data_IF_270345182589
#
_entry.id   IF_270345182589
#
_cell.length_a   1.000
_cell.length_b   1.000
_cell.length_c   1.000
_cell.angle_alpha   90.00
_cell.angle_beta   90.00
_cell.angle_gamma   90.00
#
_symmetry.space_group_name_H-M   'P 1'
#
loop_
_entity.id
_entity.type
_entity.pdbx_description
1 polymer ?
#
# COMPACT_ATOMS: atom_id res chain seq x y z
N UNK A 1 18.51 4.45 10.88
CA UNK A 1 20.33 4.78 12.10
C UNK A 1 19.72 4.28 13.25
N UNK A 2 20.64 3.57 14.26
CA UNK A 2 20.43 3.16 15.71
C UNK A 2 20.91 3.93 16.32
N UNK A 3 20.34 3.96 17.67
CA UNK A 3 21.25 4.75 18.48
C UNK A 3 22.64 4.84 18.69
N UNK A 4 23.10 3.85 18.83
CA UNK A 4 24.42 3.51 18.53
C UNK A 4 25.60 4.41 16.83
N UNK A 5 24.60 4.18 16.29
CA UNK A 5 25.52 4.98 15.12
C UNK A 5 25.20 6.71 15.41
N UNK A 6 24.53 7.08 16.25
CA UNK A 6 24.25 8.24 16.42
C UNK A 6 25.32 9.00 17.54
N UNK A 7 25.30 7.89 18.22
CA UNK A 7 26.76 7.66 19.36
C UNK A 7 28.30 8.41 18.90
N UNK A 8 28.51 7.26 17.77
CA UNK A 8 29.22 7.04 17.02
C UNK A 8 29.79 8.59 16.35
N UNK A 9 28.77 9.25 15.37
CA UNK A 9 28.72 10.06 14.72
C UNK A 9 28.97 11.78 15.47
N UNK A 10 28.24 11.61 16.88
CA UNK A 10 28.89 12.54 17.39
C UNK A 10 29.92 12.76 18.71
N UNK A 11 30.39 11.41 19.21
CA UNK A 11 32.22 11.29 19.65
C UNK A 11 32.89 11.83 18.26
N UNK A 12 32.80 10.95 17.05
CA UNK A 12 33.82 11.41 16.09
C UNK A 12 33.92 12.60 15.73
N UNK A 13 32.30 13.85 16.29
CA UNK A 13 32.55 15.32 16.41
C UNK A 13 33.05 15.89 17.52
N UNK A 14 33.04 15.37 18.24
CA UNK A 14 33.91 15.61 19.22
C UNK A 14 35.62 15.39 19.58
N UNK A 15 36.08 13.81 19.12
CA UNK A 15 37.48 13.66 18.82
C UNK A 15 38.02 14.45 17.99
N UNK A 16 37.17 14.93 16.70
CA UNK A 16 37.96 15.86 15.36
C UNK A 16 37.71 17.23 15.79
N UNK A 17 37.10 17.85 16.73
CA UNK A 17 37.57 19.33 17.20
C UNK A 17 38.19 19.16 18.56
N UNK A 18 38.51 18.37 19.26
CA UNK A 18 39.68 18.12 20.35
C UNK A 18 40.74 17.68 19.79
N UNK A 19 40.95 17.31 18.86
CA UNK A 19 41.93 16.58 18.48
C UNK A 19 42.32 16.70 16.44
N UNK A 20 43.37 17.61 16.16
CA UNK A 20 43.49 17.57 14.89
C UNK A 20 43.97 16.28 14.29
N UNK A 21 43.31 15.70 13.29
CA UNK A 21 43.22 14.58 12.03
C UNK A 21 44.54 14.84 11.41
N UNK A 22 44.80 16.24 11.29
CA UNK A 22 46.03 15.98 9.77
C UNK A 22 47.27 14.89 10.98
N UNK A 23 48.13 14.36 9.42
CA UNK A 23 48.93 13.92 9.26
C UNK A 23 50.40 14.26 9.54
N UNK A 24 50.75 15.87 9.45
CA UNK A 24 51.54 16.66 9.48
C UNK A 24 51.58 17.02 10.61
N UNK A 25 51.18 17.25 11.80
CA UNK A 25 51.07 17.95 12.47
C UNK A 25 52.00 16.73 13.93
N UNK A 26 52.64 17.33 14.68
CA UNK A 26 53.45 16.87 15.71
C UNK A 26 52.34 16.22 16.95
N UNK A 27 52.40 14.43 17.34
CA UNK A 27 51.79 14.64 18.88
C UNK A 27 51.48 15.51 19.68
N UNK A 28 52.45 15.98 20.31
CA UNK A 28 52.13 17.28 20.66
C UNK A 28 51.41 18.12 20.54
N UNK A 29 51.44 18.56 19.42
CA UNK A 29 50.35 19.87 18.58
C UNK A 29 48.93 19.81 18.18
N UNK A 30 48.87 17.98 18.54
CA UNK A 30 47.18 17.78 17.86
C UNK A 30 46.17 17.96 18.37
N UNK A 31 46.40 18.25 20.19
CA UNK A 31 45.27 18.47 20.80
C UNK A 31 44.93 20.15 20.88
N UNK A 32 43.62 19.66 20.62
CA UNK A 32 42.83 21.30 20.77
C UNK A 32 41.74 21.47 21.72
N UNK A 33 41.38 22.71 21.33
CA UNK A 33 40.41 23.17 22.80
C UNK A 33 39.06 23.24 21.85
N UNK A 34 38.03 23.16 22.08
CA UNK A 34 36.62 23.80 21.13
C UNK A 34 36.48 24.95 21.84
N UNK A 35 36.84 25.63 22.98
CA UNK A 35 36.49 27.27 23.10
C UNK A 35 37.65 27.86 22.32
N UNK A 36 38.62 27.44 21.48
CA UNK A 36 39.84 28.19 20.85
C UNK A 36 39.26 28.09 19.48
N UNK A 37 37.97 27.61 18.82
CA UNK A 37 37.33 27.11 17.51
C UNK A 37 36.30 27.68 17.43
N UNK A 38 35.37 27.96 18.43
CA UNK A 38 33.79 28.78 18.52
C UNK A 38 33.51 29.63 19.43
N UNK A 39 33.20 30.70 18.91
CA UNK A 39 32.63 32.16 20.21
C UNK A 39 32.07 31.61 20.84
N UNK A 40 31.07 30.95 20.58
CA UNK A 40 29.45 30.82 21.36
C UNK A 40 29.50 28.58 21.50
N UNK A 41 30.31 28.78 22.70
CA UNK A 41 30.58 27.47 22.72
C UNK A 41 29.53 26.49 23.34
N UNK A 42 28.53 27.07 24.27
CA UNK A 42 27.00 26.77 24.95
C UNK A 42 26.14 26.21 24.02
N UNK A 43 26.06 27.27 22.99
CA UNK A 43 24.92 27.21 21.86
C UNK A 43 25.60 26.14 20.58
N UNK A 44 26.78 25.59 20.20
CA UNK A 44 27.21 25.12 19.20
C UNK A 44 27.07 23.90 20.06
N UNK A 45 27.50 23.54 21.34
CA UNK A 45 26.92 22.01 22.24
C UNK A 45 25.11 21.64 22.17
N UNK A 46 24.57 22.74 22.12
CA UNK A 46 23.29 22.87 22.31
C UNK A 46 22.30 22.49 20.86
N UNK A 47 23.38 22.95 19.73
CA UNK A 47 22.88 22.80 18.61
C UNK A 47 23.57 21.09 18.30
N UNK A 48 24.66 20.75 18.33
CA UNK A 48 25.27 19.27 18.22
C UNK A 48 24.06 18.13 18.41
N UNK A 49 24.12 18.13 20.49
CA UNK A 49 23.45 17.64 21.11
C UNK A 49 21.68 17.66 21.23
N UNK A 50 21.32 18.85 20.13
CA UNK A 50 19.54 18.55 20.87
C UNK A 50 19.47 18.09 19.07
N UNK A 51 20.43 17.30 18.04
CA UNK A 51 19.81 16.83 16.82
C UNK A 51 18.52 17.35 16.24
N UNK A 52 18.35 18.99 16.77
CA UNK A 52 16.94 19.63 16.08
C UNK A 52 17.51 19.50 14.33
N UNK A 53 18.42 19.19 13.47
CA UNK A 53 18.94 19.26 12.29
C UNK A 53 18.24 17.65 11.89
N UNK A 54 18.38 16.72 12.86
CA UNK A 54 17.75 15.31 12.35
C UNK A 54 16.29 16.10 11.81
N UNK A 55 15.84 15.53 10.67
CA UNK A 55 14.32 15.52 10.26
C UNK A 55 13.98 14.01 9.85
N UNK A 56 13.14 13.23 10.37
CA UNK A 56 13.02 11.98 10.36
C UNK A 56 11.99 11.89 8.63
N UNK A 57 12.76 11.28 7.48
CA UNK A 57 11.85 11.26 6.19
C UNK A 57 11.79 9.97 6.51
N UNK A 58 10.08 9.62 6.24
CA UNK A 58 8.83 8.29 6.00
C UNK A 58 9.15 8.49 4.42
N UNK A 59 9.46 7.15 4.24
CA UNK A 59 9.20 6.42 2.75
C UNK A 59 8.18 5.44 2.75
N UNK A 60 7.09 6.01 1.90
CA UNK A 60 6.19 4.61 1.84
C UNK A 60 6.86 3.57 0.98
N UNK A 61 6.39 2.25 1.40
CA UNK A 61 7.05 0.96 0.02
C UNK A 61 5.72 0.28 0.27
N UNK A 62 5.48 -0.22 -1.07
CA UNK A 62 4.12 -1.27 -1.30
C UNK A 62 5.37 -2.50 -1.94
N UNK A 63 5.53 -3.84 -1.14
CA UNK A 63 6.18 -4.93 -1.08
C UNK A 63 7.69 -4.75 -1.50
N UNK A 64 8.28 -3.07 -0.32
CA UNK A 64 9.53 -2.91 -0.84
C UNK A 64 9.91 -2.07 -1.51
N UNK A 65 9.29 -1.68 -3.12
CA UNK A 65 9.39 -1.25 -3.96
C UNK A 65 8.85 0.78 -3.68
N UNK A 66 9.77 1.83 -3.35
CA UNK A 66 9.10 2.73 -2.99
C UNK A 66 8.19 3.49 -4.18
N UNK A 67 7.40 4.29 -3.53
CA UNK A 67 6.00 5.10 -4.30
C UNK A 67 6.74 5.84 -5.96
N UNK A 68 8.06 6.33 -6.01
CA UNK A 68 8.05 6.98 -7.33
C UNK A 68 8.44 5.60 -8.43
N UNK A 69 8.86 4.12 -7.76
CA UNK A 69 8.64 3.07 -8.68
C UNK A 69 7.93 2.23 -8.92
N UNK A 70 6.71 2.72 -8.23
CA UNK A 70 5.14 2.04 -8.34
C UNK A 70 4.42 2.87 -10.13
N UNK A 71 4.01 1.94 -10.54
CA UNK A 71 3.51 1.34 -12.07
C UNK A 71 2.15 2.27 -11.53
N UNK A 72 1.67 3.13 -12.62
CA UNK A 72 0.32 3.93 -12.14
C UNK A 72 -0.90 3.10 -11.76
N UNK A 73 -1.07 2.38 -11.85
CA UNK A 73 -1.78 1.19 -11.25
C UNK A 73 -2.01 0.92 -10.08
N UNK A 74 -0.60 0.22 -9.56
CA UNK A 74 -0.05 -0.02 -7.89
C UNK A 74 -0.50 1.00 -7.32
N UNK A 75 -0.55 2.73 -7.92
CA UNK A 75 -0.21 3.83 -7.13
C UNK A 75 -1.58 4.12 -7.00
N UNK A 76 -2.59 3.57 -7.99
CA UNK A 76 -3.92 3.73 -7.80
C UNK A 76 -4.41 2.68 -6.39
N UNK A 77 -3.91 1.16 -6.51
CA UNK A 77 -4.14 0.13 -5.25
C UNK A 77 -4.05 0.92 -4.15
N UNK A 78 -2.80 1.56 -4.17
CA UNK A 78 -2.09 1.99 -2.63
C UNK A 78 -3.04 3.16 -2.22
N UNK A 79 -3.36 4.09 -3.29
CA UNK A 79 -4.36 5.01 -2.41
C UNK A 79 -5.44 4.61 -2.24
N UNK A 80 -6.40 3.29 -2.87
CA UNK A 80 -7.58 2.88 -2.73
C UNK A 80 -7.30 2.50 -1.03
N UNK A 81 -5.98 1.46 -0.94
CA UNK A 81 -6.09 0.82 0.90
C UNK A 81 -5.69 2.16 1.39
N UNK A 82 -5.13 3.31 1.44
CA UNK A 82 -5.48 4.38 2.84
C UNK A 82 -6.51 4.58 2.33
N UNK A 83 -7.69 5.07 1.65
CA UNK A 83 -8.91 5.40 1.16
C UNK A 83 -9.97 4.05 2.51
N UNK A 84 -9.52 2.87 2.35
CA UNK A 84 -10.27 1.98 3.27
C UNK A 84 -9.74 1.89 4.31
N UNK A 85 -8.55 2.01 5.02
CA UNK A 85 -7.80 2.04 6.21
C UNK A 85 -7.57 3.33 7.19
N UNK A 86 -7.16 4.42 6.74
CA UNK A 86 -7.14 5.39 7.35
C UNK A 86 -8.34 6.27 7.42
N UNK A 87 -9.04 6.37 6.31
CA UNK A 87 -10.10 7.17 7.01
C UNK A 87 -11.02 6.24 7.70
N UNK A 88 -11.36 7.14 8.75
CA UNK A 88 -12.83 6.46 10.21
C UNK A 88 -14.00 6.90 10.00
N UNK A 89 -14.84 7.27 8.74
CA UNK A 89 -15.97 7.68 8.61
C UNK A 89 -16.52 6.02 8.26
N UNK A 90 -17.80 6.39 8.39
CA UNK A 90 -18.62 4.90 8.47
C UNK A 90 -19.70 5.39 7.00
N UNK A 91 -19.45 6.59 6.04
CA UNK A 91 -19.76 7.09 5.21
C UNK A 91 -19.68 6.15 4.04
N UNK A 92 -21.12 5.61 3.21
CA UNK A 92 -20.69 4.82 1.85
C UNK A 92 -19.15 5.27 1.12
N UNK A 93 -18.85 3.58 0.59
CA UNK A 93 -17.74 4.07 -0.48
C UNK A 93 -18.21 3.36 -1.66
N UNK A 94 -18.17 4.58 -2.78
CA UNK A 94 -18.75 3.52 -4.26
C UNK A 94 -17.48 3.56 -4.88
N UNK A 95 -16.82 2.67 -5.45
CA UNK A 95 -15.77 2.30 -6.23
C UNK A 95 -16.07 1.35 -7.42
N UNK A 96 -15.89 2.09 -8.37
CA UNK A 96 -15.72 1.68 -10.06
C UNK A 96 -14.91 1.08 -10.56
N UNK A 97 -14.53 -0.17 -11.15
CA UNK A 97 -13.39 -0.94 -11.49
C UNK A 97 -12.33 -0.50 -10.66
N UNK A 98 -12.17 -1.05 -9.75
CA UNK A 98 -10.12 -0.44 -8.64
C UNK A 98 -9.54 -1.53 -9.26
N UNK A 99 -10.07 -2.60 -10.07
CA UNK A 99 -9.20 -4.03 -10.67
C UNK A 99 -8.34 -2.79 -11.63
N UNK A 100 -8.47 -1.89 -12.22
CA UNK A 100 -8.16 -1.41 -13.55
C UNK A 100 -6.73 -0.87 -13.19
N UNK A 101 -5.93 -1.53 -14.36
CA UNK A 101 -4.16 -1.24 -13.95
C UNK A 101 -3.89 -2.05 -13.15
N UNK A 102 -4.46 -3.07 -12.05
CA UNK A 102 -3.78 -3.86 -11.53
C UNK A 102 -3.38 -5.25 -12.13
N UNK A 103 -2.33 -6.01 -11.87
CA UNK A 103 -2.44 -7.32 -12.16
C UNK A 103 -3.10 -8.10 -11.10
N UNK A 104 -4.21 -9.25 -11.26
CA UNK A 104 -5.13 -10.39 -10.99
C UNK A 104 -4.40 -10.48 -9.17
N UNK A 105 -3.23 -10.14 -9.35
CA UNK A 105 -2.69 -11.00 -7.88
C UNK A 105 -2.29 -10.34 -6.82
N UNK A 106 -2.06 -8.96 -7.30
CA UNK A 106 -2.10 -7.64 -6.76
C UNK A 106 -4.01 -7.37 -6.18
N UNK A 107 -4.70 -7.42 -7.09
CA UNK A 107 -5.99 -7.40 -7.04
C UNK A 107 -6.37 -8.82 -5.85
N UNK A 108 -6.29 -9.69 -6.06
CA UNK A 108 -6.69 -10.65 -4.90
C UNK A 108 -6.42 -10.68 -3.56
N UNK A 109 -4.54 -10.62 -3.55
CA UNK A 109 -4.42 -10.70 -2.25
C UNK A 109 -4.01 -9.08 -1.68
N UNK A 110 -4.13 -8.04 -2.02
CA UNK A 110 -4.05 -6.55 -1.53
C UNK A 110 -5.44 -5.76 -1.36
N UNK A 111 -6.38 -6.06 -2.68
CA UNK A 111 -7.90 -4.66 -2.63
C UNK A 111 -8.84 -6.34 -1.88
N UNK A 112 -9.04 -7.18 -1.86
CA UNK A 112 -9.91 -8.50 -1.41
C UNK A 112 -9.91 -7.90 0.12
N UNK A 113 -8.56 -8.13 1.04
CA UNK A 113 -8.32 -8.33 2.12
C UNK A 113 -8.85 -6.80 2.82
N UNK A 114 -7.97 -6.07 2.03
CA UNK A 114 -8.78 -4.30 3.19
C UNK A 114 -10.58 -4.27 2.61
N UNK A 115 -10.94 -4.32 1.74
CA UNK A 115 -12.25 -4.15 1.20
C UNK A 115 -12.67 -5.04 2.54
N UNK A 116 -12.62 -6.56 2.97
CA UNK A 116 -12.85 -7.20 3.36
C UNK A 116 -12.91 -6.49 4.98
N UNK A 117 -12.03 -5.93 5.41
CA UNK A 117 -11.91 -5.62 6.77
C UNK A 117 -12.49 -3.97 6.87
N UNK A 118 -12.58 -3.06 5.62
CA UNK A 118 -13.60 -1.94 5.88
C UNK A 118 -15.08 -2.32 6.00
N UNK A 119 -15.46 -3.01 4.92
CA UNK A 119 -16.46 -3.51 5.17
C UNK A 119 -17.58 -3.90 6.48
N UNK A 120 -16.68 -3.95 7.19
CA UNK A 120 -16.98 -4.22 8.66
C UNK A 120 -17.51 -2.81 9.11
N UNK A 121 -17.19 -2.10 9.05
CA UNK A 121 -17.00 -0.79 9.67
C UNK A 121 -18.12 0.22 8.72
N UNK A 122 -18.00 0.52 7.77
CA UNK A 122 -18.66 1.32 6.34
C UNK A 122 -19.47 0.39 5.14
N UNK A 123 -20.17 0.88 4.94
CA UNK A 123 -20.84 0.25 3.30
C UNK A 123 -20.13 0.36 2.13
N UNK A 124 -19.80 -0.86 1.31
CA UNK A 124 -18.89 -0.13 0.06
C UNK A 124 -19.92 -1.24 -0.83
N UNK A 125 -19.81 0.01 -2.41
CA UNK A 125 -20.58 -1.04 -3.35
C UNK A 125 -19.46 -0.74 -4.52
N UNK A 126 -19.26 -1.68 -4.86
CA UNK A 126 -17.97 -2.43 -5.83
C UNK A 126 -18.82 -2.21 -7.02
N UNK A 127 -18.41 -1.81 -8.55
CA UNK A 127 -18.98 -2.23 -9.91
C UNK A 127 -17.31 -3.02 -10.47
N UNK A 128 -17.51 -3.88 -10.68
CA UNK A 128 -16.40 -4.94 -11.29
C UNK A 128 -17.00 -5.75 -12.12
N UNK A 129 -15.87 -6.10 -13.22
CA UNK A 129 -15.97 -7.14 -13.68
C UNK A 129 -14.95 -8.28 -13.35
N UNK A 130 -13.99 -8.20 -12.50
CA UNK A 130 -13.80 -9.07 -12.09
C UNK A 130 -13.62 -9.92 -11.17
N UNK A 131 -13.67 -11.61 -11.62
CA UNK A 131 -14.29 -12.73 -10.60
C UNK A 131 -13.47 -12.50 -9.33
N UNK A 132 -12.06 -12.26 -9.25
CA UNK A 132 -11.09 -12.18 -8.23
C UNK A 132 -12.00 -11.26 -6.89
N UNK A 133 -12.38 -10.37 -7.45
CA UNK A 133 -12.69 -9.12 -6.52
C UNK A 133 -14.52 -9.59 -6.20
N UNK A 134 -14.88 -9.63 -7.54
CA UNK A 134 -16.68 -9.94 -7.14
C UNK A 134 -17.22 -11.12 -6.09
N UNK A 135 -15.75 -12.18 -6.19
CA UNK A 135 -15.74 -13.72 -5.23
C UNK A 135 -15.17 -13.40 -3.91
N UNK A 136 -14.13 -12.68 -3.76
CA UNK A 136 -12.67 -12.77 -3.26
C UNK A 136 -13.17 -11.64 -2.37
N UNK A 137 -13.86 -10.38 -2.58
CA UNK A 137 -14.08 -9.82 -1.50
C UNK A 137 -15.60 -10.16 -0.57
N UNK A 138 -15.83 -11.24 -0.30
CA UNK A 138 -16.69 -12.29 0.34
C UNK A 138 -18.35 -11.12 0.65
N UNK A 139 -18.32 -10.55 -0.85
CA UNK A 139 -19.39 -9.33 -0.73
C UNK A 139 -21.10 -10.45 -0.56
N UNK A 140 -21.72 -9.70 0.38
CA UNK A 140 -22.83 -10.18 1.16
C UNK A 140 -24.23 -9.83 -0.13
N UNK A 141 -23.35 -9.03 -1.02
CA UNK A 141 -25.09 -8.85 -1.84
C UNK A 141 -24.10 -8.65 -3.60
N UNK A 142 -24.91 -9.47 -4.40
CA UNK A 142 -24.45 -8.95 -5.95
C UNK A 142 -25.45 -8.34 -6.43
N UNK A 143 -25.46 -7.52 -7.25
CA UNK A 143 -26.48 -7.02 -7.95
C UNK A 143 -26.05 -7.07 -9.49
N UNK A 144 -26.58 -8.03 -9.66
CA UNK A 144 -26.51 -8.80 -11.56
C UNK A 144 -27.56 -7.76 -12.49
N UNK A 145 -26.98 -7.11 -13.22
CA UNK A 145 -27.92 -6.02 -14.12
C UNK A 145 -27.34 -6.68 -15.88
N UNK A 146 -28.11 -6.45 -16.37
CA UNK A 146 -28.83 -7.30 -17.54
C UNK A 146 -29.60 -6.27 -18.34
N UNK A 147 -29.45 -5.91 -19.83
CA UNK A 147 -29.76 -4.83 -20.64
C UNK A 147 -29.87 -5.94 -21.61
N UNK A 148 -31.29 -5.69 -22.47
CA UNK A 148 -31.60 -6.84 -23.34
C UNK A 148 -30.96 -5.73 -24.33
N UNK A 149 -30.16 -6.18 -25.22
CA UNK A 149 -29.72 -5.23 -26.72
C UNK A 149 -31.11 -5.34 -27.86
N UNK A 150 -31.73 -6.92 -27.72
CA UNK A 150 -32.85 -6.96 -28.95
C UNK A 150 -33.91 -6.45 -28.44
N UNK A 151 -34.22 -6.31 -27.24
CA UNK A 151 -35.82 -5.84 -26.72
C UNK A 151 -35.50 -4.58 -26.26
N UNK A 152 -35.04 -3.12 -27.00
CA UNK A 152 -34.94 -1.47 -27.26
C UNK A 152 -34.27 -1.91 -25.90
N UNK A 153 -33.30 -2.78 -25.60
CA UNK A 153 -32.42 -1.93 -24.60
C UNK A 153 -33.29 -2.00 -22.98
N UNK A 154 -34.02 -3.00 -23.33
CA UNK A 154 -34.67 -3.51 -21.48
C UNK A 154 -33.66 -4.03 -20.71
N UNK A 155 -34.12 -2.77 -19.70
CA UNK A 155 -32.85 -2.96 -18.73
C UNK A 155 -33.50 -3.88 -17.16
N UNK A 156 -32.83 -4.62 -16.81
CA UNK A 156 -33.35 -5.56 -15.42
C UNK A 156 -32.15 -5.88 -14.75
N UNK A 157 -32.60 -6.52 -13.41
CA UNK A 157 -31.94 -6.62 -12.29
C UNK A 157 -32.20 -7.27 -11.72
N UNK A 158 -31.18 -8.26 -10.98
CA UNK A 158 -31.41 -9.50 -9.91
C UNK A 158 -30.34 -8.96 -8.61
N UNK A 159 -31.07 -8.66 -7.51
CA UNK A 159 -29.97 -9.32 -6.42
C UNK A 159 -29.92 -10.14 -5.62
N UNK A 160 -29.11 -10.74 -4.52
CA UNK A 160 -29.29 -11.20 -3.63
C UNK A 160 -27.74 -11.72 -3.58
N UNK A 161 -28.19 -12.93 -1.99
CA UNK A 161 -26.38 -13.33 -2.17
C UNK A 161 -25.19 -14.33 -3.43
N UNK A 162 -24.54 -14.61 -2.86
CA UNK A 162 -23.52 -15.28 -3.94
C UNK A 162 -23.92 -16.83 -3.92
N UNK A 163 -24.20 -17.50 -2.87
CA UNK A 163 -25.21 -18.54 -2.35
C UNK A 163 -26.35 -18.59 -2.84
N UNK A 164 -27.02 -18.33 -3.97
CA UNK A 164 -28.81 -18.55 -4.50
C UNK A 164 -27.94 -19.26 -5.97
N UNK A 165 -28.40 -19.97 -5.83
CA UNK A 165 -28.35 -20.78 -7.35
C UNK A 165 -28.53 -20.66 -8.68
N UNK A 166 -29.76 -19.37 -8.47
CA UNK A 166 -29.86 -18.88 -10.02
C UNK A 166 -29.02 -17.73 -10.13
N UNK A 167 -28.28 -16.32 -8.87
CA UNK A 167 -27.40 -16.14 -9.29
C UNK A 167 -25.96 -16.43 -9.16
N UNK A 168 -25.35 -17.43 -8.53
CA UNK A 168 -24.46 -18.01 -8.91
C UNK A 168 -24.09 -18.48 -9.90
N UNK A 169 -24.90 -18.91 -10.78
CA UNK A 169 -24.96 -19.33 -12.56
C UNK A 169 -24.59 -18.27 -13.43
N UNK A 170 -25.15 -17.39 -13.14
CA UNK A 170 -25.20 -15.59 -13.63
C UNK A 170 -24.39 -15.14 -13.09
N UNK A 171 -23.02 -15.27 -12.11
CA UNK A 171 -21.83 -14.90 -11.93
C UNK A 171 -20.94 -15.81 -12.38
N UNK A 172 -21.12 -16.74 -12.69
CA UNK A 172 -19.94 -17.59 -13.53
C UNK A 172 -19.93 -17.63 -15.21
N UNK A 173 -21.31 -17.33 -15.52
CA UNK A 173 -21.80 -17.32 -17.08
C UNK A 173 -20.92 -15.84 -17.73
N UNK A 174 -21.40 -14.86 -16.76
CA UNK A 174 -20.64 -13.15 -16.99
C UNK A 174 -18.70 -13.45 -16.69
N UNK A 175 -18.46 -13.75 -15.18
CA UNK A 175 -16.96 -13.57 -15.22
C UNK A 175 -16.23 -14.20 -15.19
N UNK A 176 -16.79 -15.82 -16.16
CA UNK A 176 -15.92 -16.88 -16.44
C UNK A 176 -16.00 -17.21 -17.65
N UNK A 177 -16.36 -16.65 -18.36
CA UNK A 177 -17.40 -16.99 -19.54
C UNK A 177 -18.14 -18.36 -19.77
N UNK A 178 -18.86 -18.79 -18.93
CA UNK A 178 -19.36 -19.99 -19.09
C UNK A 178 -18.64 -21.21 -18.51
N UNK A 179 -19.64 -22.12 -17.43
CA UNK A 179 -19.29 -23.21 -17.22
C UNK A 179 -18.40 -24.19 -17.89
N UNK A 180 -18.91 -24.63 -19.12
CA UNK A 180 -17.65 -25.17 -20.00
C UNK A 180 -16.00 -24.42 -20.18
N UNK A 181 -16.32 -23.61 -20.48
CA UNK A 181 -15.10 -22.56 -20.28
C UNK A 181 -14.09 -22.92 -18.85
N UNK A 182 -15.14 -22.45 -18.38
CA UNK A 182 -14.49 -23.06 -16.80
C UNK A 182 -13.41 -24.12 -16.67
N UNK A 183 -14.28 -25.10 -16.32
CA UNK A 183 -13.92 -26.16 -16.49
C UNK A 183 -12.77 -26.73 -17.79
N UNK A 184 -12.93 -26.45 -18.99
CA UNK A 184 -11.78 -26.65 -19.60
C UNK A 184 -10.47 -25.78 -19.37
N UNK A 185 -10.92 -24.88 -18.44
CA UNK A 185 -9.32 -24.18 -18.24
C UNK A 185 -8.80 -25.00 -16.99
N UNK A 186 -9.70 -25.38 -15.83
CA UNK A 186 -9.45 -26.36 -14.86
C UNK A 186 -8.73 -27.34 -14.91
N UNK A 187 -9.01 -28.51 -16.33
CA UNK A 187 -8.55 -29.20 -17.01
C UNK A 187 -7.37 -29.26 -17.17
N UNK A 188 -6.79 -27.99 -18.28
CA UNK A 188 -5.50 -27.66 -18.95
C UNK A 188 -4.73 -27.19 -17.40
N UNK A 189 -5.13 -26.84 -16.54
CA UNK A 189 -4.01 -26.61 -14.97
C UNK A 189 -4.15 -27.75 -14.63
N UNK A 190 -4.52 -28.97 -14.58
CA UNK A 190 -4.40 -30.46 -13.63
C UNK A 190 -4.62 -30.07 -12.84
N UNK A 191 -5.80 -28.89 -12.01
CA UNK A 191 -6.37 -28.78 -10.75
C UNK A 191 -7.08 -29.68 -10.41
N UNK A 192 -7.01 -31.07 -9.77
CA UNK A 192 -8.08 -32.10 -9.71
C UNK A 192 -8.62 -31.33 -8.21
N UNK A 193 -9.43 -32.24 -7.57
CA UNK A 193 -10.12 -31.98 -6.49
C UNK A 193 -9.94 -31.89 -5.31
#
# INVERSE_FOLDING_TARGET
MSEDDIKIILQTIIEFLETDQRQEIKEEEKQRHISDQINQVEEFYKFVFSLDYLKPNYELKLDGKPLEKLSPGEKGALLLVFYLMIDKEDTPLIIDQPEDNLDNKSVFEVLTHFIRFAKKRRQIIIVTHNPNLAVGADAEQIIYVHLDKNNNYEFSYQTGAIENPVLNKRIVEILEGTQPAFDKRKLKYLIEK
#
